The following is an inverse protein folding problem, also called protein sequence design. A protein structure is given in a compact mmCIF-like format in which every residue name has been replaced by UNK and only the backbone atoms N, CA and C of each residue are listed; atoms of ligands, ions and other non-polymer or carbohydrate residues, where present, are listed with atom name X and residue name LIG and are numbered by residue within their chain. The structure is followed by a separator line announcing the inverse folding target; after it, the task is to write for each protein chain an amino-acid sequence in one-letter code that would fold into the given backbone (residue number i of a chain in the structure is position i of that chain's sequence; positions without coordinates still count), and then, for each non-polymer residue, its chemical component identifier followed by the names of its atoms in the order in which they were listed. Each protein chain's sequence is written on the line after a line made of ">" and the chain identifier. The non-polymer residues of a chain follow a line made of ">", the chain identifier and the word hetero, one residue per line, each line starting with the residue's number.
data_IF_318092145055
#
_entry.id   IF_318092145055
#
_cell.length_a   1.000
_cell.length_b   1.000
_cell.length_c   1.000
_cell.angle_alpha   90.00
_cell.angle_beta   90.00
_cell.angle_gamma   90.00
#
_symmetry.space_group_name_H-M   'P 1'
#
loop_
_entity.id
_entity.type
_entity.pdbx_description
1 polymer ?
#
# COMPACT_ATOMS: atom_id res chain seq x y z
N UNK A 1 11.18 17.61 9.92
CA UNK A 1 10.72 18.19 11.21
C UNK A 1 9.92 17.75 12.43
N UNK A 2 8.54 17.90 12.01
CA UNK A 2 8.11 17.02 13.33
C UNK A 2 8.40 15.76 13.91
N UNK A 3 9.06 14.71 12.96
CA UNK A 3 9.62 13.40 13.24
C UNK A 3 11.04 13.75 14.09
N UNK A 4 11.62 14.22 13.64
CA UNK A 4 12.70 14.79 14.18
C UNK A 4 12.60 15.33 15.95
N UNK A 5 11.68 16.07 15.62
CA UNK A 5 11.53 16.72 17.31
C UNK A 5 10.75 15.41 18.00
N UNK A 6 10.05 14.79 17.61
CA UNK A 6 9.48 14.29 18.34
C UNK A 6 10.43 12.80 19.20
N UNK A 7 11.67 12.64 17.66
CA UNK A 7 12.23 11.71 18.00
C UNK A 7 13.70 12.40 19.30
N UNK A 8 13.95 13.84 18.57
CA UNK A 8 14.83 14.24 20.06
C UNK A 8 14.41 14.03 21.19
N UNK A 9 12.76 14.53 21.72
CA UNK A 9 12.32 14.40 22.89
C UNK A 9 11.83 13.13 23.07
N UNK A 10 12.32 12.25 22.62
CA UNK A 10 12.40 10.99 23.34
C UNK A 10 13.53 10.50 23.96
N UNK A 11 14.43 10.84 23.55
CA UNK A 11 16.26 10.54 23.58
C UNK A 11 15.97 11.81 24.81
N UNK A 12 15.78 12.72 24.95
CA UNK A 12 15.80 13.59 26.47
C UNK A 12 14.61 13.18 27.18
N UNK A 13 13.80 13.08 27.03
CA UNK A 13 12.60 12.95 28.47
C UNK A 13 12.60 11.34 28.83
N UNK A 14 12.30 10.95 30.09
CA UNK A 14 12.44 9.89 30.21
C UNK A 14 10.87 9.14 29.70
N UNK A 15 10.52 8.00 28.95
CA UNK A 15 9.62 7.63 28.96
C UNK A 15 8.32 7.61 29.27
N UNK A 16 8.69 7.03 30.76
CA UNK A 16 8.08 7.28 32.07
C UNK A 16 7.03 8.97 32.04
N UNK A 17 7.51 9.25 31.86
CA UNK A 17 6.89 10.84 31.67
C UNK A 17 5.51 11.56 31.15
N UNK A 18 4.78 11.84 32.13
CA UNK A 18 2.95 11.87 31.50
C UNK A 18 2.98 12.70 30.75
N UNK A 19 3.74 13.77 30.48
CA UNK A 19 3.24 14.79 29.47
C UNK A 19 3.39 14.39 28.37
N UNK A 20 4.80 13.50 27.72
CA UNK A 20 5.65 12.95 26.71
C UNK A 20 4.09 11.68 26.29
N UNK A 21 3.70 10.98 27.49
CA UNK A 21 3.04 10.01 27.03
C UNK A 21 1.65 10.54 26.75
N UNK A 22 0.85 11.66 27.19
CA UNK A 22 0.11 12.96 26.77
C UNK A 22 0.17 13.42 25.12
N UNK A 23 1.50 13.10 24.57
CA UNK A 23 1.49 14.25 23.83
C UNK A 23 2.00 12.88 22.56
N UNK A 24 2.43 11.53 22.71
CA UNK A 24 2.31 9.96 21.99
C UNK A 24 0.65 9.91 21.79
N UNK A 25 -0.04 9.69 23.07
CA UNK A 25 -1.59 9.27 22.56
C UNK A 25 -2.46 10.71 21.80
N UNK A 26 -1.99 11.93 22.10
CA UNK A 26 -2.55 13.06 21.15
C UNK A 26 -1.96 12.84 19.41
N UNK A 27 -0.87 12.42 19.29
CA UNK A 27 -0.58 12.17 18.32
C UNK A 27 -1.19 10.90 17.25
N UNK A 28 -1.24 10.07 18.19
CA UNK A 28 -1.99 8.84 17.90
C UNK A 28 -4.02 8.85 17.47
N UNK A 29 -4.66 9.68 18.77
CA UNK A 29 -5.54 10.03 18.17
C UNK A 29 -5.74 10.97 16.80
N UNK A 30 -4.80 11.82 16.63
CA UNK A 30 -4.88 12.83 15.72
C UNK A 30 -4.56 11.86 13.95
N UNK A 31 -3.79 10.83 14.54
CA UNK A 31 -3.23 9.99 13.06
C UNK A 31 -5.09 9.11 13.02
N UNK A 32 -5.82 8.70 13.77
CA UNK A 32 -6.79 8.03 13.52
C UNK A 32 -8.00 8.77 13.13
N UNK A 33 -7.98 9.91 13.68
CA UNK A 33 -8.79 11.05 12.82
C UNK A 33 -8.86 11.57 11.66
N UNK A 34 -7.41 11.18 11.26
CA UNK A 34 -7.04 11.64 10.11
C UNK A 34 -7.23 10.32 9.35
N UNK A 35 -6.82 9.10 9.29
CA UNK A 35 -7.06 8.24 8.81
C UNK A 35 -8.72 7.84 8.17
N UNK A 36 -9.72 8.00 9.51
CA UNK A 36 -11.09 7.90 9.38
C UNK A 36 -11.71 8.63 8.52
N UNK A 37 -11.01 10.15 8.03
CA UNK A 37 -11.17 11.10 7.16
C UNK A 37 -10.82 11.15 5.82
N UNK A 38 -9.76 9.95 5.62
CA UNK A 38 -9.32 9.33 4.57
C UNK A 38 -10.68 8.06 3.91
N UNK A 39 -11.36 8.40 3.58
CA UNK A 39 -12.64 8.21 2.43
C UNK A 39 -12.20 8.37 1.08
N UNK A 40 -11.79 7.30 0.10
CA UNK A 40 -12.26 7.73 -1.08
C UNK A 40 -13.07 7.38 -1.89
N UNK A 41 -14.10 7.92 -2.39
CA UNK A 41 -15.84 7.34 -2.97
C UNK A 41 -15.40 6.15 -3.75
N UNK A 42 -16.36 5.33 -3.27
CA UNK A 42 -15.87 3.89 -3.98
C UNK A 42 -17.18 3.98 -5.22
N UNK A 43 -17.39 4.92 -6.11
CA UNK A 43 -18.27 5.21 -6.96
C UNK A 43 -18.14 3.71 -8.58
N UNK A 44 -19.19 3.25 -8.85
CA UNK A 44 -19.04 2.47 -10.19
C UNK A 44 -17.85 3.23 -11.15
N UNK A 45 -16.99 1.95 -11.94
CA UNK A 45 -16.48 2.35 -12.78
C UNK A 45 -16.52 2.98 -14.13
N UNK A 46 -18.00 2.66 -14.31
CA UNK A 46 -18.69 3.81 -15.34
C UNK A 46 -19.07 5.10 -14.98
N UNK A 47 -20.06 5.72 -13.70
CA UNK A 47 -19.49 6.86 -13.23
C UNK A 47 -18.39 7.88 -13.26
N UNK A 48 -17.05 6.98 -12.68
CA UNK A 48 -15.80 7.64 -13.01
C UNK A 48 -15.39 7.89 -14.40
N UNK A 49 -15.47 7.25 -15.25
CA UNK A 49 -15.34 6.63 -16.60
C UNK A 49 -15.94 8.16 -16.96
N UNK A 50 -17.68 8.22 -16.90
CA UNK A 50 -18.04 9.23 -17.63
C UNK A 50 -18.01 10.57 -17.33
N UNK A 51 -17.69 10.50 -16.14
CA UNK A 51 -17.59 12.25 -15.43
C UNK A 51 -15.97 13.16 -14.84
N UNK A 52 -15.09 13.25 -15.78
CA UNK A 52 -13.45 13.99 -15.59
C UNK A 52 -13.80 14.75 -14.18
N UNK A 53 -14.33 15.74 -13.30
CA UNK A 53 -14.70 15.80 -11.90
C UNK A 53 -14.55 14.48 -11.31
N UNK A 54 -15.22 13.85 -11.54
CA UNK A 54 -15.35 12.44 -10.66
C UNK A 54 -14.30 11.86 -10.60
N UNK A 55 -13.42 11.46 -11.98
CA UNK A 55 -12.42 11.02 -11.57
C UNK A 55 -10.76 12.17 -10.98
N UNK A 56 -11.04 13.33 -11.10
CA UNK A 56 -10.42 14.45 -10.16
C UNK A 56 -10.31 13.80 -8.76
N UNK A 57 -11.68 14.11 -8.19
CA UNK A 57 -12.40 13.81 -6.48
C UNK A 57 -11.69 12.54 -6.43
N UNK A 58 -11.77 11.29 -7.15
CA UNK A 58 -10.93 10.08 -6.85
C UNK A 58 -9.68 9.66 -6.86
N UNK A 59 -8.95 10.30 -7.61
CA UNK A 59 -7.45 10.76 -7.91
C UNK A 59 -6.87 11.41 -6.87
N UNK A 60 -7.46 12.64 -5.97
CA UNK A 60 -7.12 13.50 -5.21
C UNK A 60 -7.04 12.81 -3.66
N UNK A 61 -8.52 12.17 -4.04
CA UNK A 61 -8.43 11.59 -1.98
C UNK A 61 -7.65 10.32 -1.94
N UNK A 62 -7.09 9.89 -3.62
CA UNK A 62 -6.14 8.36 -3.33
C UNK A 62 -4.61 9.02 -2.87
N UNK A 63 -4.40 9.72 -3.66
CA UNK A 63 -3.18 10.59 -3.34
C UNK A 63 -2.67 11.14 -2.08
N UNK A 64 -3.93 11.73 -1.29
CA UNK A 64 -4.31 12.36 0.00
C UNK A 64 -4.12 11.08 0.88
N UNK A 65 -4.46 9.63 0.46
CA UNK A 65 -4.31 8.86 0.89
C UNK A 65 -3.30 8.04 1.73
N UNK A 66 -2.17 7.89 0.19
CA UNK A 66 -0.79 7.64 0.06
C UNK A 66 -0.14 8.53 1.11
N UNK A 67 -0.66 9.64 0.75
CA UNK A 67 0.82 10.88 1.53
C UNK A 67 0.64 10.33 2.92
N UNK A 68 -0.91 10.45 3.03
CA UNK A 68 -0.91 10.25 4.89
C UNK A 68 -0.11 8.74 5.21
N UNK A 69 -0.29 7.44 4.15
CA UNK A 69 0.47 6.73 4.83
C UNK A 69 1.88 6.70 5.35
N UNK A 70 2.39 7.37 3.87
CA UNK A 70 3.61 7.52 3.87
C UNK A 70 4.05 8.24 4.88
N UNK A 71 3.20 9.68 5.74
CA UNK A 71 3.70 9.93 6.84
C UNK A 71 3.66 9.44 8.02
N UNK A 72 2.61 8.20 8.21
CA UNK A 72 2.45 7.47 9.37
C UNK A 72 3.79 6.47 9.40
N UNK A 73 4.18 6.27 7.90
CA UNK A 73 5.21 4.93 7.74
C UNK A 73 6.24 5.69 8.52
N UNK A 74 6.62 7.69 7.94
CA UNK A 74 7.77 7.94 9.06
C UNK A 74 8.06 7.80 10.31
N UNK A 75 6.87 7.58 11.16
CA UNK A 75 7.11 7.75 12.62
C UNK A 75 7.40 6.22 12.71
N UNK A 76 8.03 5.04 12.05
CA UNK A 76 8.50 3.67 11.73
C UNK A 76 9.38 3.63 13.17
N UNK A 77 10.20 4.46 13.89
CA UNK A 77 11.18 4.11 14.58
C UNK A 77 10.73 5.06 15.98
N UNK A 78 9.54 5.33 16.22
CA UNK A 78 9.20 6.58 17.18
C UNK A 78 7.73 5.90 17.85
N UNK A 79 6.76 5.14 16.63
CA UNK A 79 5.23 4.45 17.00
C UNK A 79 5.60 2.81 17.25
N UNK A 80 4.81 2.72 18.22
CA UNK A 80 4.68 0.93 17.99
C UNK A 80 4.52 0.49 16.36
N UNK A 81 5.12 -0.59 16.07
CA UNK A 81 5.27 -0.63 14.98
C UNK A 81 4.09 -1.03 14.66
N UNK A 82 3.53 -2.02 15.86
CA UNK A 82 1.65 -2.85 15.26
C UNK A 82 0.76 -1.51 15.34
N UNK A 83 0.66 -0.40 15.90
CA UNK A 83 -0.17 0.73 16.07
C UNK A 83 0.19 1.00 14.14
N UNK A 84 1.41 1.06 13.94
CA UNK A 84 1.06 1.94 12.23
C UNK A 84 1.17 0.41 11.47
N UNK A 85 0.99 -0.60 11.55
CA UNK A 85 0.39 -1.24 10.63
C UNK A 85 -1.12 -1.84 10.84
N UNK A 86 -1.40 -1.69 11.84
CA UNK A 86 -2.80 -1.65 11.71
C UNK A 86 -3.62 -0.50 11.35
N UNK A 87 -2.80 0.63 11.48
CA UNK A 87 -3.24 2.09 10.73
C UNK A 87 -3.52 1.85 9.20
N UNK A 88 -1.88 1.69 8.75
CA UNK A 88 -1.68 1.93 7.03
C UNK A 88 -2.34 0.41 6.76
N UNK A 89 -1.95 -0.57 7.11
CA UNK A 89 -2.12 -2.02 6.47
C UNK A 89 -3.61 -2.48 6.43
N UNK A 90 -3.76 -2.48 7.42
CA UNK A 90 -5.50 -3.12 7.43
C UNK A 90 -6.69 -1.79 7.77
N UNK A 91 -6.58 -0.81 7.98
CA UNK A 91 -7.04 0.31 7.98
C UNK A 91 -7.19 1.10 7.10
N UNK A 92 -6.27 2.05 6.50
CA UNK A 92 -6.17 2.46 5.37
C UNK A 92 -6.27 1.90 4.17
N UNK A 93 -5.25 0.92 4.23
CA UNK A 93 -4.89 0.59 2.63
C UNK A 93 -6.11 -0.92 2.58
N UNK A 94 -6.25 -2.04 3.70
CA UNK A 94 -7.02 -2.95 3.40
C UNK A 94 -8.62 -2.59 3.79
N UNK A 95 -9.11 -1.44 4.58
CA UNK A 95 -10.54 -1.11 4.19
C UNK A 95 -10.84 0.00 3.17
N UNK A 96 -10.00 0.99 3.06
CA UNK A 96 -10.19 2.22 2.20
C UNK A 96 -9.74 2.16 0.51
N UNK A 97 -8.29 1.22 0.37
CA UNK A 97 -8.03 1.30 -0.98
C UNK A 97 -7.64 0.65 -1.74
N UNK A 98 -8.14 -0.84 -0.92
CA UNK A 98 -8.22 -2.00 -1.45
C UNK A 98 -9.91 -2.36 -2.70
N UNK A 99 -10.82 -1.53 -2.06
CA UNK A 99 -11.87 -1.88 -2.86
C UNK A 99 -11.75 -0.85 -3.89
N UNK A 100 -10.71 0.49 -4.26
CA UNK A 100 -10.78 0.97 -5.59
C UNK A 100 -9.81 0.70 -5.98
N UNK A 101 -8.85 -0.35 -5.95
CA UNK A 101 -7.57 -0.93 -6.69
C UNK A 101 -8.29 -2.34 -7.31
N UNK A 102 -9.24 -2.85 -6.65
CA UNK A 102 -9.88 -4.04 -6.73
C UNK A 102 -10.21 -3.59 -8.47
N UNK A 103 -10.80 -2.74 -8.81
CA UNK A 103 -11.68 -2.51 -10.05
C UNK A 103 -10.16 -2.47 -11.13
N UNK A 104 -9.13 -2.56 -10.40
CA UNK A 104 -8.24 -2.04 -11.88
C UNK A 104 -8.12 -3.09 -12.54
N UNK A 105 -8.33 -4.14 -12.85
CA UNK A 105 -7.74 -5.04 -13.64
C UNK A 105 -7.84 -4.86 -14.96
N UNK A 106 -8.50 -4.25 -15.93
CA UNK A 106 -8.64 -3.48 -17.36
C UNK A 106 -7.56 -2.55 -17.41
N UNK A 107 -7.21 -2.33 -16.48
CA UNK A 107 -6.13 -1.24 -16.80
C UNK A 107 -4.39 -1.95 -15.40
N UNK A 108 -3.50 -3.07 -15.79
CA UNK A 108 -2.66 -3.44 -14.84
C UNK A 108 -2.17 -2.83 -14.82
N UNK A 109 -1.38 -1.94 -16.16
CA UNK A 109 -0.31 -1.13 -15.60
C UNK A 109 -0.22 0.12 -14.76
N UNK A 110 -1.12 0.55 -15.33
CA UNK A 110 -1.75 1.95 -14.13
C UNK A 110 -1.65 1.40 -12.56
N UNK A 111 -2.46 0.15 -11.94
CA UNK A 111 -2.95 0.01 -11.54
C UNK A 111 -1.68 -0.83 -10.24
N UNK A 112 -0.93 -1.38 -11.19
CA UNK A 112 0.40 -2.03 -10.57
C UNK A 112 1.73 -0.45 -10.10
N UNK A 113 1.28 0.26 -10.96
CA UNK A 113 2.24 1.81 -10.62
C UNK A 113 1.88 2.11 -9.26
N UNK A 114 0.44 1.89 -9.28
CA UNK A 114 -0.40 2.84 -7.46
C UNK A 114 -0.06 1.84 -6.50
N UNK A 115 -0.14 0.69 -6.80
CA UNK A 115 0.24 -0.33 -6.26
C UNK A 115 1.68 -0.49 -5.54
N UNK A 116 2.72 -0.14 -6.80
CA UNK A 116 3.82 -0.03 -6.24
C UNK A 116 4.26 1.42 -5.65
N UNK A 117 3.63 2.21 -5.77
CA UNK A 117 3.74 3.64 -4.40
C UNK A 117 3.68 2.55 -3.31
N UNK A 118 2.45 2.38 -2.93
CA UNK A 118 1.94 1.83 -1.61
C UNK A 118 3.15 0.90 -1.28
N UNK A 119 3.60 -0.04 -1.76
CA UNK A 119 4.08 -1.00 -1.20
C UNK A 119 5.56 -0.62 -0.99
N UNK A 120 6.38 0.37 -1.94
CA UNK A 120 7.81 0.92 -1.85
C UNK A 120 8.20 1.98 -0.89
N UNK A 121 6.83 2.51 -0.38
CA UNK A 121 6.90 3.45 0.75
C UNK A 121 7.06 2.49 2.17
N UNK A 122 6.31 1.73 2.21
CA UNK A 122 6.07 0.49 3.64
C UNK A 122 8.02 -0.03 4.07
N UNK A 123 8.06 0.60 5.50
CA UNK A 123 9.41 0.03 5.73
C UNK A 123 9.42 -1.84 5.40
N UNK A 124 10.45 -1.84 5.18
CA UNK A 124 10.63 -3.23 5.03
C UNK A 124 10.67 -4.36 6.23
N UNK A 125 11.21 -4.22 7.31
CA UNK A 125 11.06 -4.63 8.47
C UNK A 125 10.02 -5.35 8.62
N UNK A 126 8.59 -4.51 8.52
CA UNK A 126 7.25 -5.14 8.66
C UNK A 126 6.73 -6.38 8.09
N UNK A 127 7.92 -6.64 7.65
CA UNK A 127 7.24 -8.52 6.84
C UNK A 127 8.90 -9.04 6.40
N UNK A 128 9.61 -8.99 7.27
CA UNK A 128 10.47 -9.41 7.94
C UNK A 128 10.04 -10.52 8.37
N UNK A 129 9.61 -10.96 9.11
CA UNK A 129 8.83 -12.34 10.08
C UNK A 129 7.86 -13.28 9.00
N UNK A 130 7.76 -12.78 7.66
CA UNK A 130 6.59 -13.30 6.64
C UNK A 130 5.69 -11.99 6.98
N UNK A 131 4.16 -13.08 6.18
CA UNK A 131 2.83 -11.49 6.49
C UNK A 131 2.15 -11.38 7.30
N UNK A 132 2.34 -9.74 7.78
CA UNK A 132 1.40 -9.88 8.52
C UNK A 132 0.16 -9.87 8.69
N UNK A 133 -0.98 -10.45 9.54
CA UNK A 133 -2.19 -10.17 9.65
C UNK A 133 -3.05 -8.63 9.32
N UNK A 134 -2.04 -7.90 9.45
CA UNK A 134 -3.06 -6.39 9.34
C UNK A 134 -2.44 -6.31 7.62
N UNK A 135 -1.67 -6.98 7.22
CA UNK A 135 -1.40 -7.08 5.72
C UNK A 135 -2.18 -7.66 4.60
N UNK A 136 -3.06 -8.66 4.86
CA UNK A 136 -3.95 -9.61 4.28
C UNK A 136 -4.62 -8.73 3.15
N UNK A 137 -5.61 -7.72 3.28
CA UNK A 137 -5.80 -7.09 2.24
C UNK A 137 -5.20 -6.85 1.49
N UNK A 138 -4.24 -6.08 0.98
CA UNK A 138 -2.90 -5.72 0.54
C UNK A 138 -2.17 -6.87 -0.03
N UNK A 139 -2.40 -8.37 0.56
CA UNK A 139 -1.67 -9.56 0.09
C UNK A 139 -2.84 -10.25 -0.78
N UNK A 140 -4.06 -10.15 -0.71
CA UNK A 140 -5.15 -11.06 -1.39
C UNK A 140 -4.99 -10.35 -2.55
N UNK A 141 -4.73 -8.73 -2.72
CA UNK A 141 -4.86 -7.87 -4.30
C UNK A 141 -3.69 -8.12 -4.44
N UNK A 142 -2.69 -8.24 -4.12
CA UNK A 142 -1.64 -8.38 -5.04
C UNK A 142 -1.55 -9.98 -5.53
N UNK A 143 -2.05 -10.49 -4.61
CA UNK A 143 -2.13 -12.30 -5.48
C UNK A 143 -3.47 -12.40 -6.65
N UNK A 144 -4.48 -11.15 -6.53
CA UNK A 144 -5.52 -11.19 -7.48
C UNK A 144 -4.91 -10.65 -8.49
N UNK A 145 -3.99 -9.87 -8.79
CA UNK A 145 -3.92 -9.29 -9.81
C UNK A 145 -2.26 -10.25 -10.19
N UNK A 146 -1.23 -11.08 -9.68
CA UNK A 146 -0.35 -12.44 -10.31
C UNK A 146 -1.26 -13.11 -10.85
N UNK A 147 -2.73 -13.76 -10.08
CA UNK A 147 -3.32 -14.91 -10.55
C UNK A 147 -4.24 -14.47 -12.00
N UNK A 148 -4.58 -12.73 -12.04
CA UNK A 148 -5.25 -12.63 -13.50
C UNK A 148 -3.93 -12.22 -14.41
N UNK A 149 -3.34 -11.77 -14.33
CA UNK A 149 -1.86 -12.37 -15.13
C UNK A 149 -1.40 -13.15 -15.57
N UNK A 150 -1.28 -14.35 -14.50
CA UNK A 150 -1.26 -15.40 -15.17
C UNK A 150 -2.69 -16.06 -16.18
N UNK A 151 -3.15 -16.05 -15.75
CA UNK A 151 -4.73 -16.18 -16.63
C UNK A 151 -4.78 -15.23 -17.92
N UNK A 152 -4.34 -14.70 -17.89
CA UNK A 152 -4.42 -13.83 -18.96
C UNK A 152 -2.83 -14.45 -20.13
N UNK A 153 -1.96 -14.64 -19.78
CA UNK A 153 -0.88 -14.96 -20.41
C UNK A 153 -0.68 -15.18 -21.85
N UNK A 154 -1.30 -15.86 -22.39
CA UNK A 154 -1.18 -15.99 -23.52
C UNK A 154 -1.52 -15.00 -24.49
N UNK A 155 -2.52 -14.39 -24.41
CA UNK A 155 -2.82 -12.98 -24.95
C UNK A 155 -2.27 -12.35 -24.63
N UNK A 156 -1.77 -11.48 -23.54
CA UNK A 156 -1.59 -10.38 -22.96
C UNK A 156 0.12 -10.48 -23.65
N UNK A 157 0.75 -11.64 -23.93
CA UNK A 157 1.96 -11.94 -24.34
C UNK A 157 1.85 -11.32 -25.70
N UNK A 158 0.72 -12.00 -26.95
CA UNK A 158 0.83 -11.71 -27.76
C UNK A 158 0.71 -10.36 -28.50
N UNK A 159 -0.15 -9.21 -27.32
CA UNK A 159 -0.58 -7.44 -27.52
C UNK A 159 0.05 -6.92 -27.28
N UNK A 160 0.37 -6.92 -25.98
CA UNK A 160 1.71 -6.02 -25.12
C UNK A 160 2.67 -6.39 -24.40
N UNK A 161 3.21 -7.72 -25.21
CA UNK A 161 4.37 -8.29 -24.28
C UNK A 161 5.48 -7.06 -23.45
N UNK A 162 5.79 -6.59 -23.70
CA UNK A 162 6.89 -5.83 -22.72
C UNK A 162 6.08 -5.33 -21.79
N UNK A 163 4.93 -4.04 -21.55
CA UNK A 163 4.11 -3.69 -20.47
C UNK A 163 3.69 -5.19 -19.83
N UNK A 164 3.41 -6.36 -20.26
CA UNK A 164 2.72 -7.10 -19.27
C UNK A 164 3.96 -7.57 -18.83
N UNK A 165 4.79 -8.00 -19.30
CA UNK A 165 6.17 -8.32 -18.71
C UNK A 165 6.52 -7.56 -17.30
N UNK A 166 6.90 -5.90 -17.93
CA UNK A 166 6.87 -5.53 -17.00
C UNK A 166 6.42 -5.32 -15.68
N UNK A 167 4.77 -5.21 -16.05
CA UNK A 167 4.01 -5.19 -15.08
C UNK A 167 4.21 -6.84 -14.16
N UNK A 168 4.23 -7.58 -14.50
CA UNK A 168 4.29 -8.68 -13.88
C UNK A 168 5.72 -8.96 -12.81
N UNK A 169 6.63 -8.47 -13.35
CA UNK A 169 8.18 -8.51 -12.84
C UNK A 169 7.73 -7.50 -11.61
N UNK A 170 7.57 -5.93 -11.98
CA UNK A 170 7.08 -5.35 -10.54
C UNK A 170 6.27 -5.83 -9.77
N UNK A 171 5.08 -6.70 -10.22
CA UNK A 171 4.03 -7.49 -9.26
C UNK A 171 5.00 -8.30 -8.42
N UNK A 172 5.94 -9.11 -8.96
CA UNK A 172 6.89 -10.00 -8.42
C UNK A 172 7.41 -9.41 -6.93
N UNK A 173 8.18 -8.54 -7.72
CA UNK A 173 9.28 -7.44 -6.59
C UNK A 173 8.29 -7.23 -5.51
N UNK A 174 7.23 -6.60 -5.65
CA UNK A 174 5.99 -6.57 -4.26
C UNK A 174 6.08 -7.68 -3.74
N UNK A 175 5.56 -8.54 -4.49
CA UNK A 175 4.65 -9.85 -3.37
C UNK A 175 6.32 -10.29 -2.67
N UNK A 176 7.63 -10.10 -3.16
CA UNK A 176 8.59 -10.80 -2.50
C UNK A 176 8.95 -9.91 -1.38
N UNK A 177 8.71 -8.11 -1.57
CA UNK A 177 8.97 -7.61 -0.29
C UNK A 177 7.99 -7.81 0.53
N UNK A 178 6.24 -7.80 0.24
CA UNK A 178 5.11 -8.37 1.41
C UNK A 178 5.74 -9.70 2.16
N UNK A 179 6.38 -10.42 1.48
CA UNK A 179 6.53 -11.84 2.07
C UNK A 179 6.53 -13.13 1.47
N UNK A 180 5.95 -13.05 0.13
CA UNK A 180 5.21 -13.66 -0.38
C UNK A 180 6.31 -14.55 -1.55
N UNK A 181 7.54 -14.95 -1.09
CA UNK A 181 8.23 -15.08 -2.18
C UNK A 181 8.06 -16.31 -3.25
N UNK A 182 7.05 -17.69 -2.63
CA UNK A 182 6.79 -18.34 -3.54
C UNK A 182 5.96 -18.33 -4.81
N UNK A 183 4.81 -16.89 -4.88
CA UNK A 183 4.04 -16.34 -5.74
C UNK A 183 4.98 -15.60 -6.67
N UNK A 184 5.63 -14.85 -5.83
CA UNK A 184 7.11 -14.16 -6.34
C UNK A 184 7.55 -14.88 -7.21
N UNK A 185 8.26 -15.51 -7.05
CA UNK A 185 9.30 -16.50 -8.13
C UNK A 185 8.84 -17.21 -9.10
N UNK A 186 7.40 -17.53 -9.07
CA UNK A 186 6.41 -18.18 -9.90
C UNK A 186 6.45 -17.14 -11.17
N UNK A 187 5.58 -16.09 -10.72
CA UNK A 187 5.76 -15.09 -11.60
C UNK A 187 6.95 -14.69 -11.94
N UNK A 188 7.90 -14.13 -11.43
CA UNK A 188 8.80 -13.94 -12.38
C UNK A 188 9.63 -15.00 -13.33
N UNK A 189 9.50 -16.55 -12.99
CA UNK A 189 9.74 -17.56 -13.63
C UNK A 189 8.60 -17.22 -15.13
N UNK A 190 7.36 -17.33 -14.54
CA UNK A 190 6.78 -17.53 -15.81
C UNK A 190 6.43 -16.59 -16.86
N UNK A 191 7.09 -14.76 -16.75
CA UNK A 191 7.51 -13.70 -17.29
C UNK A 191 8.67 -13.34 -17.61
N UNK A 192 9.36 -13.55 -17.20
CA UNK A 192 11.12 -12.99 -17.03
C UNK A 192 11.34 -14.21 -18.07
N UNK A 193 11.59 -15.48 -18.67
CA UNK A 193 11.92 -15.96 -19.40
C UNK A 193 13.62 -16.56 -18.49
N UNK A 194 13.66 -17.76 -18.95
CA UNK A 194 14.72 -18.07 -18.49
C UNK A 194 15.94 -17.25 -19.15
N UNK A 195 16.93 -16.89 -18.61
CA UNK A 195 18.34 -16.08 -18.77
C UNK A 195 18.97 -16.75 -18.23
#
# INVERSE_FOLDING_TARGET
>A
MAVEMLHELLVYVPADNPELQALVTSVRDKFGKAVDNCAVPVWPAAAIAASQPAKAVVHARFCRSVHLAAGLCSFCDILPSKFLQSMVLETLIGRRLVAHLRGGFSNVAATTAKLAILVDMMPSDWFGSGIPKEAAGLHELLSSFARHLEGQRVEALRHNKGEVTASALRLASMLSKVGDDQLSKRLARMFGGDR
#
